data_IF_281091771295
#
_entry.id   IF_281091771295
#
_cell.length_a   1.000
_cell.length_b   1.000
_cell.length_c   1.000
_cell.angle_alpha   90.00
_cell.angle_beta   90.00
_cell.angle_gamma   90.00
#
_symmetry.space_group_name_H-M   'P 1'
#
loop_
_entity.id
_entity.type
_entity.pdbx_description
1 polymer ?
#
# COMPACT_ATOMS: atom_id res chain seq x y z
N UNK A 1 0.76 5.44 17.73
CA UNK A 1 -0.30 5.04 17.01
C UNK A 1 -0.44 3.36 16.69
N UNK A 2 -1.44 3.27 16.94
CA UNK A 2 -1.60 0.90 16.96
C UNK A 2 -1.62 1.20 15.05
N UNK A 3 -0.75 0.36 14.67
CA UNK A 3 -0.54 0.12 13.40
C UNK A 3 -2.25 -0.42 12.73
N UNK A 4 -2.43 0.29 11.43
CA UNK A 4 -4.16 -0.14 10.99
C UNK A 4 -3.54 -1.87 11.10
N UNK A 5 -5.13 -2.13 10.85
CA UNK A 5 -5.21 -3.69 10.35
C UNK A 5 -5.47 -3.89 8.98
N UNK A 6 -4.18 -4.32 8.14
CA UNK A 6 -4.79 -4.82 6.52
C UNK A 6 -5.99 -5.68 6.27
N UNK A 7 -6.13 -6.18 6.70
CA UNK A 7 -7.20 -7.31 6.73
C UNK A 7 -8.57 -6.20 6.98
N UNK A 8 -8.66 -5.23 7.05
CA UNK A 8 -9.86 -4.34 7.34
C UNK A 8 -10.30 -4.13 5.84
N UNK A 9 -11.61 -4.55 5.76
CA UNK A 9 -12.40 -4.03 4.67
C UNK A 9 -12.44 -2.32 4.43
N UNK A 10 -12.43 -1.73 5.87
CA UNK A 10 -12.75 -0.41 5.20
C UNK A 10 -11.37 0.96 5.85
N UNK A 11 -10.04 -0.20 5.37
CA UNK A 11 -8.97 0.72 6.06
C UNK A 11 -8.88 1.68 4.62
N UNK A 12 -8.70 3.26 4.38
CA UNK A 12 -8.20 3.86 3.70
C UNK A 12 -7.10 3.64 2.84
N UNK A 13 -6.74 4.03 2.05
CA UNK A 13 -5.99 3.19 0.61
C UNK A 13 -4.71 4.82 1.50
N UNK A 14 -5.33 5.88 1.57
CA UNK A 14 -4.44 6.92 1.82
C UNK A 14 -3.32 5.86 3.17
N UNK A 15 -4.04 5.76 4.51
CA UNK A 15 -3.93 5.22 5.29
C UNK A 15 -2.67 3.61 5.17
N UNK A 16 -3.39 2.69 4.23
CA UNK A 16 -2.66 1.59 3.38
C UNK A 16 -1.33 2.30 3.40
N UNK A 17 -1.10 3.49 2.46
CA UNK A 17 0.32 3.81 1.55
C UNK A 17 0.93 4.73 2.91
N UNK A 18 0.22 5.03 3.72
CA UNK A 18 1.20 5.71 4.62
C UNK A 18 2.04 4.70 5.70
N UNK A 19 1.40 3.22 6.23
CA UNK A 19 1.85 2.55 6.69
C UNK A 19 2.86 1.95 5.91
N UNK A 20 2.58 1.39 4.68
CA UNK A 20 3.16 0.56 3.59
C UNK A 20 3.25 1.35 2.69
N UNK A 21 4.11 2.11 2.41
CA UNK A 21 4.37 2.69 0.85
C UNK A 21 5.05 1.38 -0.07
N UNK A 22 5.21 0.57 0.09
CA UNK A 22 5.45 -1.13 -0.91
C UNK A 22 4.12 -0.55 -1.14
N UNK A 23 3.08 -1.44 -0.61
CA UNK A 23 1.96 -1.21 -1.15
C UNK A 23 1.51 -0.37 -2.70
N UNK A 24 1.65 0.45 -2.46
CA UNK A 24 1.60 1.52 -4.05
C UNK A 24 2.44 0.80 -5.05
N UNK A 25 3.02 0.20 -5.59
CA UNK A 25 4.08 -0.60 -6.05
C UNK A 25 2.66 -1.67 -7.02
N UNK A 26 2.01 -2.33 -6.30
CA UNK A 26 1.14 -3.12 -6.38
C UNK A 26 -0.21 -2.70 -7.60
N UNK A 27 -0.20 -1.17 -7.18
CA UNK A 27 -1.54 -0.23 -7.77
C UNK A 27 -0.85 0.65 -8.79
N UNK A 28 0.29 0.91 -8.69
CA UNK A 28 1.24 0.94 -10.17
C UNK A 28 1.34 0.47 -11.24
N UNK A 29 1.14 -0.83 -10.87
CA UNK A 29 1.84 -1.99 -12.07
C UNK A 29 0.91 -2.34 -12.40
N UNK A 30 -0.60 -1.97 -12.02
CA UNK A 30 -2.07 -2.11 -12.80
C UNK A 30 -2.64 -0.59 -13.49
N UNK A 31 -1.32 0.45 -13.40
CA UNK A 31 -1.90 1.63 -13.58
C UNK A 31 -2.98 2.08 -12.98
N UNK A 32 -3.17 2.20 -11.49
CA UNK A 32 -3.97 2.34 -10.88
C UNK A 32 -4.03 3.85 -10.41
N UNK A 33 -4.22 4.88 -9.95
CA UNK A 33 -4.00 6.22 -9.46
C UNK A 33 -3.92 6.54 -8.45
N UNK A 34 -4.57 5.71 -7.44
CA UNK A 34 -4.90 5.77 -6.03
C UNK A 34 -3.54 6.01 -5.61
N UNK A 35 -2.58 5.71 -5.15
CA UNK A 35 -1.23 6.75 -4.41
C UNK A 35 -1.28 7.58 -4.23
N UNK A 36 -1.56 8.37 -5.53
CA UNK A 36 -1.89 10.26 -6.06
C UNK A 36 -3.08 10.64 -5.90
N UNK A 37 -3.52 9.92 -5.79
CA UNK A 37 -5.32 10.44 -5.60
C UNK A 37 -5.60 11.18 -4.48
N UNK A 38 -6.79 12.24 -4.90
CA UNK A 38 -6.82 13.02 -3.46
C UNK A 38 -8.20 12.62 -2.75
N UNK A 39 -8.88 11.41 -3.31
CA UNK A 39 -9.64 10.69 -2.75
C UNK A 39 -9.53 9.50 -2.03
N UNK A 40 -7.84 9.16 -2.13
CA UNK A 40 -7.66 7.91 -1.33
C UNK A 40 -8.11 7.95 -0.03
N UNK A 41 -8.11 8.58 0.78
CA UNK A 41 -8.65 8.67 2.41
C UNK A 41 -10.18 8.20 2.26
N UNK A 42 -11.27 8.37 1.26
CA UNK A 42 -11.96 7.58 1.32
C UNK A 42 -12.28 6.46 0.79
N UNK A 43 -11.64 5.89 0.17
CA UNK A 43 -11.96 4.60 -0.36
C UNK A 43 -10.68 3.33 0.12
N UNK A 44 -11.33 2.35 -0.10
CA UNK A 44 -10.84 1.50 0.74
C UNK A 44 -10.38 0.34 -0.46
N UNK A 45 -9.49 -0.92 -0.65
CA UNK A 45 -8.36 -1.62 -1.31
C UNK A 45 -10.02 -2.23 -1.90
N UNK A 46 -11.40 -2.46 -1.41
CA UNK A 46 -12.58 -3.41 -1.77
C UNK A 46 -13.10 -2.24 -2.92
N UNK A 47 -13.03 -0.73 -2.55
CA UNK A 47 -13.52 0.21 -3.69
C UNK A 47 -12.71 0.52 -5.09
N UNK A 48 -11.63 0.05 -4.62
CA UNK A 48 -10.86 -0.21 -5.87
C UNK A 48 -10.48 -0.96 -6.88
N UNK A 49 -10.69 -2.28 -6.06
CA UNK A 49 -11.31 -3.50 -6.78
C UNK A 49 -12.61 -3.40 -7.67
N UNK A 50 -13.37 -2.70 -6.89
CA UNK A 50 -14.67 -2.81 -7.36
C UNK A 50 -15.02 -1.68 -8.82
N UNK A 51 -14.01 -0.48 -8.92
CA UNK A 51 -14.00 0.20 -9.58
C UNK A 51 -13.07 0.13 -10.71
N UNK A 52 -12.04 -0.90 -10.89
CA UNK A 52 -10.73 -1.55 -11.63
C UNK A 52 -11.61 -2.57 -12.31
N UNK A 53 -12.41 -3.36 -11.54
CA UNK A 53 -13.14 -4.65 -12.27
C UNK A 53 -11.94 -5.90 -11.38
N UNK A 54 -11.44 -5.90 -10.26
CA UNK A 54 -10.33 -6.77 -10.24
C UNK A 54 -10.86 -7.51 -8.98
N UNK A 55 -10.53 -8.84 -9.15
CA UNK A 55 -10.67 -9.73 -7.87
C UNK A 55 -10.20 -9.45 -6.53
N UNK A 56 -11.12 -8.93 -5.89
CA UNK A 56 -10.27 -8.65 -3.81
C UNK A 56 -9.01 -9.24 -3.93
N UNK A 57 -9.67 -10.73 -3.51
CA UNK A 57 -8.88 -11.82 -3.13
C UNK A 57 -7.16 -12.08 -3.35
N UNK A 58 -7.38 -11.69 -4.76
CA UNK A 58 -5.95 -12.14 -5.50
C UNK A 58 -5.34 -10.72 -5.39
N UNK A 59 -6.27 -9.34 -5.13
CA UNK A 59 -5.19 -8.49 -5.45
C UNK A 59 -4.58 -8.10 -3.90
N UNK A 60 -5.49 -8.31 -2.79
CA UNK A 60 -4.65 -8.31 -1.33
C UNK A 60 -3.80 -9.11 -1.21
N UNK A 61 -3.96 -10.38 -1.74
CA UNK A 61 -2.79 -11.67 -2.00
C UNK A 61 -1.29 -11.05 -2.45
N UNK A 62 -1.44 -9.81 -3.48
CA UNK A 62 -0.15 -9.17 -3.99
C UNK A 62 0.31 -8.10 -3.29
N UNK A 63 -0.97 -7.48 -2.68
CA UNK A 63 -0.27 -6.57 -2.19
C UNK A 63 0.32 -6.83 -0.91
N UNK A 64 -0.33 -7.80 -0.10
CA UNK A 64 0.03 -8.24 1.27
C UNK A 64 1.85 -8.99 0.66
N UNK A 65 1.96 -9.82 -0.54
CA UNK A 65 3.15 -9.81 -0.98
C UNK A 65 4.24 -8.87 -1.29
N UNK A 66 3.94 -7.96 -1.39
CA UNK A 66 4.88 -6.40 -1.95
C UNK A 66 5.19 -6.51 -0.06
N UNK A 67 4.35 -6.12 0.97
CA UNK A 67 4.65 -5.69 2.08
C UNK A 67 5.67 -6.43 2.79
N UNK A 68 5.43 -8.13 2.51
CA UNK A 68 6.36 -8.92 3.27
C UNK A 68 7.45 -8.89 2.55
N UNK A 69 7.78 -8.78 0.86
CA UNK A 69 8.88 -8.65 -0.07
C UNK A 69 10.07 -7.77 0.80
N UNK A 70 9.83 -6.73 1.33
CA UNK A 70 10.89 -6.09 1.97
C UNK A 70 10.95 -5.89 3.67
N UNK A 71 10.65 -7.28 4.18
CA UNK A 71 11.23 -7.63 5.23
C UNK A 71 12.53 -7.78 5.28
N UNK A 72 13.08 -8.63 3.95
CA UNK A 72 14.64 -8.61 4.05
C UNK A 72 15.18 -7.77 3.15
N UNK A 73 14.59 -6.74 2.33
CA UNK A 73 15.56 -5.57 2.04
C UNK A 73 15.05 -4.48 2.64
N UNK A 74 14.29 -3.89 3.60
CA UNK A 74 14.07 -2.69 4.70
C UNK A 74 15.14 -2.56 5.48
N UNK A 75 15.63 -4.05 5.98
CA UNK A 75 17.01 -4.34 7.21
C UNK A 75 18.30 -3.46 6.11
N UNK A 76 17.82 -3.36 5.42
CA UNK A 76 19.24 -3.18 4.31
C UNK A 76 19.46 -1.69 4.23
N UNK A 77 18.46 -0.67 4.21
CA UNK A 77 18.20 0.57 4.24
C UNK A 77 18.14 1.38 5.15
N UNK A 78 18.16 1.18 6.39
CA UNK A 78 18.24 2.33 7.90
C UNK A 78 19.31 2.58 8.02
N UNK A 79 20.51 2.68 7.23
CA UNK A 79 21.69 2.66 7.09
C UNK A 79 21.95 3.46 6.52
N UNK A 80 21.40 4.91 6.14
CA UNK A 80 22.20 6.02 5.19
C UNK A 80 21.76 7.15 5.73
N UNK A 81 22.63 7.81 6.51
CA UNK A 81 22.23 9.05 7.09
C UNK A 81 22.26 10.00 6.23
N UNK A 82 21.10 11.09 6.68
CA UNK A 82 21.24 12.55 6.14
C UNK A 82 22.29 13.02 7.02
N UNK A 83 23.27 13.35 6.83
CA UNK A 83 23.98 14.40 6.96
C UNK A 83 24.95 15.14 5.60
N UNK A 84 24.01 16.44 5.34
CA UNK A 84 24.64 17.41 5.07
C UNK A 84 23.76 18.59 4.73
N UNK A 85 23.60 19.78 5.49
CA UNK A 85 23.84 21.03 5.31
C UNK A 85 23.40 21.98 6.58
#
# INVERSE_FOLDING_TARGET
MRRPDFDDPDLPLSDLFAEWPEAAGAFLDRRMLCPGCPIAPFHAITDACLEYGLDEDAFRAEVKRRMEGRETATARSAGRGHADR
#
